data_IF_405490082637
#
_entry.id   IF_405490082637
#
_cell.length_a   1.000
_cell.length_b   1.000
_cell.length_c   1.000
_cell.angle_alpha   90.00
_cell.angle_beta   90.00
_cell.angle_gamma   90.00
#
_symmetry.space_group_name_H-M   'P 1'
#
loop_
_entity.id
_entity.type
_entity.pdbx_description
1 polymer ?
#
# COMPACT_ATOMS: atom_id res chain seq x y z
N UNK A 1 3.35 -34.16 15.15
CA UNK A 1 2.68 -33.19 14.82
C UNK A 1 3.13 -32.47 13.48
N UNK A 2 2.92 -32.48 12.21
CA UNK A 2 3.78 -31.70 10.85
C UNK A 2 3.12 -30.40 11.70
N UNK A 3 4.57 -29.49 11.44
CA UNK A 3 4.78 -28.20 11.54
C UNK A 3 3.31 -27.65 10.51
N UNK A 4 2.97 -26.32 11.28
CA UNK A 4 2.16 -25.39 10.60
C UNK A 4 2.54 -25.16 9.41
N UNK A 5 1.72 -24.49 8.45
CA UNK A 5 2.46 -24.52 7.30
C UNK A 5 3.13 -22.67 7.14
N UNK A 6 3.91 -22.23 7.00
CA UNK A 6 4.69 -20.71 7.39
C UNK A 6 4.91 -20.81 5.74
N UNK A 7 4.26 -20.00 5.52
CA UNK A 7 4.46 -18.76 3.88
C UNK A 7 6.34 -18.44 3.79
N UNK A 8 6.54 -17.94 4.57
CA UNK A 8 7.85 -17.56 4.34
C UNK A 8 9.16 -18.99 4.68
N UNK A 9 9.16 -19.44 5.37
CA UNK A 9 9.25 -20.56 5.57
C UNK A 9 9.40 -21.37 4.29
N UNK A 10 8.33 -21.89 4.13
CA UNK A 10 8.09 -23.13 3.31
C UNK A 10 8.37 -22.90 1.97
N UNK A 11 7.84 -21.04 1.32
CA UNK A 11 7.78 -20.62 -0.05
C UNK A 11 9.36 -20.17 -0.21
N UNK A 12 9.87 -19.05 0.82
CA UNK A 12 10.76 -18.12 1.12
C UNK A 12 12.21 -18.38 1.42
N UNK A 13 12.38 -19.66 2.37
CA UNK A 13 13.13 -20.07 3.51
C UNK A 13 13.79 -19.09 4.09
N UNK A 14 12.45 -18.23 4.78
CA UNK A 14 12.95 -17.23 5.66
C UNK A 14 12.85 -17.46 7.17
N UNK A 15 13.39 -18.15 8.09
CA UNK A 15 13.71 -18.08 9.14
C UNK A 15 13.59 -17.07 10.35
N UNK A 16 13.09 -15.55 9.94
CA UNK A 16 13.73 -15.10 10.99
C UNK A 16 12.67 -14.76 12.21
N UNK A 17 13.48 -14.52 13.38
CA UNK A 17 12.48 -14.54 14.63
C UNK A 17 11.09 -13.27 14.76
N UNK A 18 12.00 -12.32 13.65
CA UNK A 18 10.92 -11.12 13.05
C UNK A 18 9.67 -11.26 12.41
N UNK A 19 8.73 -10.68 13.10
CA UNK A 19 7.72 -11.17 11.71
C UNK A 19 6.98 -9.93 11.76
N UNK A 20 6.55 -9.19 10.49
CA UNK A 20 6.70 -9.35 9.25
C UNK A 20 8.72 -9.26 8.83
N UNK A 21 9.02 -10.12 8.01
CA UNK A 21 10.56 -9.54 7.37
C UNK A 21 10.83 -8.30 7.24
N UNK A 22 11.99 -7.89 7.06
CA UNK A 22 12.06 -6.57 6.59
C UNK A 22 12.50 -6.87 4.71
N UNK A 23 12.36 -5.96 4.01
CA UNK A 23 12.15 -6.07 2.45
C UNK A 23 13.49 -6.15 2.18
N UNK A 24 14.79 -6.04 2.99
CA UNK A 24 16.03 -7.04 2.51
C UNK A 24 15.85 -8.64 2.84
N UNK A 25 15.71 -9.11 3.81
CA UNK A 25 15.08 -10.83 3.99
C UNK A 25 14.12 -11.00 3.17
N UNK A 26 12.69 -10.23 2.85
CA UNK A 26 12.25 -10.35 1.82
C UNK A 26 12.69 -10.42 0.53
N UNK A 27 13.89 -10.01 -0.29
CA UNK A 27 14.25 -10.13 -1.19
C UNK A 27 15.66 -11.22 -1.17
N UNK A 28 16.02 -11.50 0.00
CA UNK A 28 17.58 -11.98 0.39
C UNK A 28 19.02 -11.67 0.12
N UNK A 29 18.66 -10.50 0.40
CA UNK A 29 19.93 -9.17 0.30
C UNK A 29 20.49 -8.99 1.62
N UNK A 30 21.55 -8.45 1.76
CA UNK A 30 22.49 -8.25 2.95
C UNK A 30 21.27 -7.00 3.34
N UNK A 31 21.32 -6.64 5.01
CA UNK A 31 20.77 -5.11 5.00
C UNK A 31 21.34 -4.27 4.45
N UNK A 32 20.69 -3.59 3.94
CA UNK A 32 21.55 -1.67 3.21
C UNK A 32 22.22 -1.92 2.03
N UNK A 33 21.88 -3.16 1.13
CA UNK A 33 22.94 -3.49 0.12
C UNK A 33 22.05 -2.16 -0.85
N UNK A 34 23.35 -1.47 -1.42
CA UNK A 34 23.06 -0.32 -2.31
C UNK A 34 23.30 -0.68 -3.81
N UNK A 35 23.85 -1.63 -3.85
CA UNK A 35 24.11 -1.94 -5.39
C UNK A 35 22.86 -2.50 -6.43
N UNK A 36 21.78 -1.26 -7.11
CA UNK A 36 20.95 -1.54 -7.90
C UNK A 36 20.66 -2.89 -8.22
N UNK A 37 21.49 -2.95 -9.00
CA UNK A 37 21.70 -4.23 -9.71
C UNK A 37 20.97 -5.81 -9.54
N UNK A 38 22.00 -5.82 -8.35
CA UNK A 38 21.65 -6.71 -7.26
C UNK A 38 20.55 -6.65 -6.50
N UNK A 39 19.82 -5.58 -5.91
CA UNK A 39 18.14 -5.20 -5.87
C UNK A 39 17.34 -5.89 -6.76
N UNK A 40 17.58 -5.78 -8.30
CA UNK A 40 17.01 -5.92 -9.30
C UNK A 40 16.99 -7.51 -9.56
N UNK A 41 18.35 -7.89 -9.68
CA UNK A 41 18.46 -9.43 -9.87
C UNK A 41 17.74 -10.17 -8.77
N UNK A 42 18.20 -10.27 -7.45
CA UNK A 42 17.84 -10.60 -6.78
C UNK A 42 15.94 -10.82 -6.70
N UNK A 43 15.25 -9.54 -6.50
CA UNK A 43 13.86 -9.54 -6.99
C UNK A 43 13.41 -10.25 -7.72
N UNK A 44 13.66 -10.36 -9.26
CA UNK A 44 13.36 -10.56 -9.99
C UNK A 44 13.22 -12.26 -10.18
N UNK A 45 14.56 -12.75 -9.51
CA UNK A 45 15.36 -14.27 -9.45
C UNK A 45 13.77 -14.77 -8.58
N UNK A 46 13.53 -13.88 -7.21
CA UNK A 46 13.12 -14.83 -6.04
C UNK A 46 11.58 -14.93 -6.48
N UNK A 47 10.33 -13.90 -7.19
CA UNK A 47 10.01 -13.65 -8.05
C UNK A 47 9.35 -14.91 -8.93
N UNK A 48 10.05 -15.05 -9.85
CA UNK A 48 10.47 -15.62 -10.99
C UNK A 48 10.10 -17.42 -9.93
N UNK A 49 11.05 -17.77 -9.22
CA UNK A 49 10.91 -18.81 -8.39
C UNK A 49 9.80 -19.43 -7.57
N UNK A 50 9.10 -17.73 -7.31
CA UNK A 50 7.76 -17.98 -6.71
C UNK A 50 6.85 -18.32 -7.86
N UNK A 51 6.55 -17.76 -8.50
CA UNK A 51 5.54 -17.97 -9.73
C UNK A 51 6.02 -19.58 -10.30
N UNK A 52 6.98 -20.06 -10.36
CA UNK A 52 7.07 -21.35 -10.71
C UNK A 52 6.49 -22.39 -9.82
N UNK A 53 6.54 -21.91 -8.43
CA UNK A 53 5.93 -22.92 -7.31
C UNK A 53 4.80 -22.89 -7.27
N UNK A 54 4.01 -21.70 -7.91
CA UNK A 54 2.59 -21.15 -7.38
C UNK A 54 1.10 -22.43 -8.26
N UNK A 55 1.03 -23.45 -7.21
CA UNK A 55 -0.10 -24.34 -7.44
C UNK A 55 -1.32 -24.09 -7.04
N UNK A 56 -2.35 -25.17 -7.67
CA UNK A 56 -3.61 -24.60 -7.29
C UNK A 56 -4.07 -24.75 -5.75
N UNK A 57 -3.41 -25.65 -4.90
CA UNK A 57 -2.81 -25.09 -3.04
C UNK A 57 -2.26 -24.31 -2.70
N UNK A 58 -1.57 -23.41 -3.16
CA UNK A 58 -0.75 -22.58 -2.28
C UNK A 58 -1.13 -21.25 -3.07
N UNK A 59 -1.61 -20.75 -4.20
CA UNK A 59 -1.89 -19.70 -4.73
C UNK A 59 -2.39 -18.28 -4.36
N UNK A 60 -2.99 -18.52 -3.41
CA UNK A 60 -3.38 -17.25 -2.28
C UNK A 60 -2.16 -16.56 -1.79
N UNK A 61 -1.19 -17.82 -1.17
CA UNK A 61 -0.06 -17.45 -0.36
C UNK A 61 1.01 -17.05 -1.48
N UNK A 62 1.36 -17.46 -2.36
CA UNK A 62 2.01 -17.30 -3.23
C UNK A 62 2.26 -15.73 -3.97
N UNK A 63 0.48 -15.58 -4.21
CA UNK A 63 0.29 -14.24 -4.57
C UNK A 63 0.15 -13.04 -3.72
N UNK A 64 -0.07 -13.60 -2.37
CA UNK A 64 0.11 -12.47 -1.50
C UNK A 64 2.09 -12.00 -1.16
N UNK A 65 2.51 -13.30 -1.34
CA UNK A 65 4.46 -13.38 -0.94
C UNK A 65 4.66 -12.65 -2.11
N UNK A 66 3.79 -12.46 -3.50
CA UNK A 66 4.64 -11.54 -4.88
C UNK A 66 4.23 -10.34 -4.37
N UNK A 67 2.89 -9.84 -4.15
CA UNK A 67 2.77 -8.36 -3.64
C UNK A 67 3.85 -8.09 -2.53
N UNK A 68 4.07 -9.07 -1.53
CA UNK A 68 5.26 -8.21 -0.79
C UNK A 68 6.77 -7.90 -1.40
N UNK A 69 6.74 -9.03 -1.90
CA UNK A 69 8.18 -9.03 -2.77
C UNK A 69 8.50 -7.72 -4.14
N UNK A 70 7.01 -7.42 -4.24
CA UNK A 70 6.78 -6.22 -5.49
C UNK A 70 6.87 -5.37 -4.63
N UNK A 71 6.32 -5.28 -3.85
CA UNK A 71 6.22 -3.62 -3.00
C UNK A 71 8.09 -3.58 -2.43
N UNK A 72 8.94 -4.40 -1.94
CA UNK A 72 9.73 -4.66 -1.76
C UNK A 72 11.11 -4.13 -2.84
N UNK A 73 10.99 -4.64 -3.65
CA UNK A 73 11.63 -3.98 -5.13
C UNK A 73 11.26 -2.88 -5.10
N UNK A 74 10.00 -2.32 -5.16
CA UNK A 74 9.67 -0.57 -5.66
C UNK A 74 10.33 0.04 -4.56
N UNK A 75 10.22 -0.53 -3.45
CA UNK A 75 10.55 0.56 -2.16
C UNK A 75 12.42 0.44 -2.35
N UNK A 76 12.89 -0.75 -2.10
CA UNK A 76 14.56 0.02 -2.46
C UNK A 76 15.30 -0.15 -3.60
N UNK A 77 14.24 -0.38 -5.01
CA UNK A 77 14.58 0.75 -6.27
C UNK A 77 14.87 2.01 -6.20
N UNK A 78 13.83 2.37 -5.62
CA UNK A 78 13.19 3.92 -5.57
C UNK A 78 14.30 4.65 -4.67
N UNK A 79 15.53 5.81 -5.09
CA UNK A 79 16.34 6.10 -4.27
C UNK A 79 15.95 6.47 -2.85
N UNK A 80 14.66 7.52 -3.18
CA UNK A 80 14.05 8.20 -1.78
C UNK A 80 13.64 7.42 -0.34
N UNK A 81 12.11 6.54 -1.23
CA UNK A 81 11.72 5.52 -0.46
C UNK A 81 12.96 4.90 0.47
N UNK A 82 13.73 4.15 -0.74
CA UNK A 82 15.26 3.60 0.23
C UNK A 82 16.01 3.60 1.53
N UNK A 83 16.32 5.24 1.04
CA UNK A 83 16.96 6.25 2.51
C UNK A 83 15.95 6.34 2.84
N UNK A 84 14.49 6.62 3.33
CA UNK A 84 13.33 6.74 4.51
C UNK A 84 13.13 5.49 5.10
N UNK A 85 13.49 4.16 4.64
CA UNK A 85 12.99 2.65 4.93
C UNK A 85 14.53 2.76 5.71
N UNK A 86 15.47 3.13 5.58
CA UNK A 86 17.13 2.60 5.99
C UNK A 86 17.09 3.23 6.93
N UNK A 87 16.71 4.22 7.24
CA UNK A 87 16.75 5.43 8.71
C UNK A 87 15.71 4.63 9.56
N UNK A 88 14.60 4.34 9.58
CA UNK A 88 13.58 3.28 10.10
C UNK A 88 14.39 2.15 10.64
N UNK A 89 14.95 1.29 9.35
CA UNK A 89 15.38 0.27 10.23
C UNK A 89 16.42 0.15 11.37
N UNK A 90 17.67 1.42 10.84
CA UNK A 90 18.54 1.64 11.82
C UNK A 90 17.84 2.43 12.91
N UNK A 91 16.90 3.10 13.14
CA UNK A 91 16.45 3.42 14.30
C UNK A 91 15.90 2.41 15.21
N UNK A 92 15.24 1.56 14.76
CA UNK A 92 14.50 -0.27 15.23
C UNK A 92 15.94 -1.16 15.70
N UNK A 93 16.96 -1.03 15.20
CA UNK A 93 17.90 -1.59 15.64
C UNK A 93 18.55 -0.69 16.62
N UNK A 94 18.92 0.42 16.76
CA UNK A 94 19.20 0.94 18.15
C UNK A 94 18.49 0.82 18.87
N UNK A 95 17.59 1.04 19.30
CA UNK A 95 15.99 0.08 20.14
C UNK A 95 16.26 -1.27 20.90
N UNK A 96 16.85 -1.95 19.60
CA UNK A 96 16.24 -3.23 20.16
C UNK A 96 18.02 -2.81 20.94
N UNK A 97 19.09 -2.44 20.29
CA UNK A 97 20.48 -2.61 20.96
C UNK A 97 20.54 -2.12 22.63
N UNK A 98 19.56 -0.94 22.36
CA UNK A 98 19.38 -0.20 23.93
C UNK A 98 18.90 -0.54 24.91
N UNK A 99 17.18 -1.68 24.45
CA UNK A 99 16.82 -3.00 25.34
C UNK A 99 17.50 -4.34 25.92
N UNK A 100 18.60 -4.17 24.57
CA UNK A 100 19.14 -5.86 25.02
C UNK A 100 20.50 -5.16 26.03
N UNK A 101 20.72 -4.12 25.99
CA UNK A 101 22.11 -4.03 26.86
C UNK A 101 21.71 -3.37 28.42
N UNK A 102 21.33 -4.04 29.29
CA UNK A 102 21.14 -3.73 30.61
C UNK A 102 20.65 -4.94 31.60
N UNK A 103 21.66 -5.90 31.61
CA UNK A 103 21.58 -6.83 32.76
C UNK A 103 22.86 -7.55 32.46
N UNK A 104 23.29 -6.89 33.29
CA UNK A 104 24.85 -7.74 33.97
C UNK A 104 25.09 -6.44 35.43
N UNK A 105 23.97 -6.55 36.64
CA UNK A 105 24.53 -6.30 38.61
C UNK A 105 23.41 -6.66 38.98
N UNK A 106 23.77 -7.30 39.84
CA UNK A 106 22.51 -7.40 40.79
C UNK A 106 22.61 -6.22 41.63
N UNK A 107 21.13 -5.66 41.83
CA UNK A 107 20.59 -5.19 43.11
C UNK A 107 19.38 -6.06 43.55
N UNK A 108 19.24 -6.78 44.07
CA UNK A 108 17.42 -7.33 44.72
C UNK A 108 16.58 -6.46 45.51
N UNK A 109 16.13 -5.91 44.61
CA UNK A 109 15.42 -4.56 44.96
C UNK A 109 13.95 -5.50 45.24
N UNK A 110 13.57 -5.63 46.41
CA UNK A 110 12.20 -6.30 46.67
C UNK A 110 11.05 -5.18 46.65
N UNK A 111 10.51 -5.49 45.10
CA UNK A 111 9.21 -4.63 44.94
C UNK A 111 8.12 -5.13 45.23
N UNK A 112 7.59 -4.92 46.49
CA UNK A 112 6.78 -5.35 46.85
C UNK A 112 5.26 -4.57 45.73
N UNK A 113 4.86 -5.30 45.18
CA UNK A 113 3.43 -5.16 44.00
C UNK A 113 2.63 -3.74 44.90
N UNK A 114 2.49 -2.74 44.05
CA UNK A 114 1.47 -1.64 44.34
C UNK A 114 1.55 -0.90 43.09
N UNK A 115 -0.05 -0.80 41.99
CA UNK A 115 0.22 -0.89 40.66
C UNK A 115 -0.01 0.76 40.58
N UNK A 116 0.25 1.15 38.91
CA UNK A 116 0.10 2.04 38.04
C UNK A 116 -0.16 3.74 38.27
N UNK A 117 0.03 4.29 38.05
CA UNK A 117 -0.58 5.26 36.27
C UNK A 117 0.57 6.40 36.42
N UNK A 118 0.72 6.80 35.23
CA UNK A 118 1.46 8.02 34.27
C UNK A 118 2.02 7.57 33.32
N UNK A 119 2.93 7.03 32.52
CA UNK A 119 3.70 6.82 31.65
C UNK A 119 3.25 6.51 30.48
N UNK A 120 1.70 5.66 30.73
CA UNK A 120 1.25 4.83 29.08
C UNK A 120 0.54 5.87 28.01
N UNK A 121 0.09 6.97 28.61
CA UNK A 121 -0.94 7.83 27.75
C UNK A 121 -0.02 8.43 26.62
N UNK A 122 1.24 8.82 26.33
CA UNK A 122 2.06 9.45 25.60
C UNK A 122 2.82 8.27 24.41
N UNK A 123 3.33 7.17 24.55
CA UNK A 123 3.43 5.99 23.83
C UNK A 123 2.24 5.60 22.98
N UNK A 124 0.97 5.54 23.68
CA UNK A 124 -0.10 5.69 22.71
C UNK A 124 -0.61 6.14 22.09
N UNK A 125 -0.33 7.32 22.47
CA UNK A 125 -1.28 8.30 21.53
C UNK A 125 -0.04 8.62 19.82
N UNK A 126 1.07 8.64 20.77
CA UNK A 126 2.07 8.67 19.36
C UNK A 126 1.99 7.35 18.28
N UNK A 127 1.73 6.26 18.83
CA UNK A 127 1.93 4.62 18.30
C UNK A 127 -0.06 4.79 17.60
N UNK A 128 -1.01 5.27 17.99
CA UNK A 128 -1.90 5.35 17.80
C UNK A 128 -2.30 6.48 16.55
N UNK A 129 -1.51 7.49 16.55
CA UNK A 129 -0.90 8.53 15.40
C UNK A 129 -0.13 7.92 14.27
N UNK A 130 1.34 7.13 14.85
CA UNK A 130 1.46 6.25 13.65
C UNK A 130 0.91 5.46 12.84
N UNK A 131 0.18 4.38 13.82
CA UNK A 131 -1.15 3.59 13.11
C UNK A 131 -1.96 4.09 12.60
N UNK A 132 -2.45 5.33 12.62
CA UNK A 132 -3.42 5.89 12.48
C UNK A 132 -2.74 6.79 10.64
N UNK A 133 -1.62 7.42 10.80
CA UNK A 133 -1.10 8.04 10.17
C UNK A 133 -0.82 6.65 8.85
N UNK A 134 -0.30 4.99 9.56
CA UNK A 134 -0.23 4.23 8.18
C UNK A 134 -1.61 3.62 8.04
N UNK A 135 -2.70 3.78 8.36
CA UNK A 135 -3.45 3.04 7.61
C UNK A 135 -4.38 4.82 6.91
N UNK A 136 -3.78 6.07 7.09
CA UNK A 136 -4.06 6.85 6.02
C UNK A 136 -2.90 6.67 4.94
N UNK A 137 -1.97 6.04 5.12
CA UNK A 137 -0.90 6.05 4.05
C UNK A 137 -1.16 4.27 3.29
N UNK A 138 -2.40 4.09 3.13
CA UNK A 138 -2.95 3.02 1.98
C UNK A 138 -2.60 3.71 0.79
N UNK A 139 -1.78 3.42 -0.06
CA UNK A 139 -2.01 3.47 -1.46
C UNK A 139 -3.53 3.36 -1.75
N UNK A 140 -3.77 4.45 -2.42
CA UNK A 140 -5.34 4.56 -3.34
C UNK A 140 -5.34 3.22 -3.54
N UNK A 141 -6.01 2.47 -3.67
CA UNK A 141 -6.57 1.00 -4.51
C UNK A 141 -7.35 2.17 -5.50
N UNK A 142 -6.34 2.08 -6.89
CA UNK A 142 -7.21 2.47 -7.66
C UNK A 142 -8.36 1.66 -8.43
N UNK A 143 -9.73 2.52 -8.36
CA UNK A 143 -11.00 1.94 -8.60
C UNK A 143 -11.32 2.34 -9.91
N UNK A 144 -12.26 1.72 -11.45
CA UNK A 144 -11.83 1.51 -12.35
C UNK A 144 -13.59 2.41 -12.58
N UNK A 145 -13.56 3.83 -12.95
CA UNK A 145 -15.05 4.34 -13.07
C UNK A 145 -15.28 4.34 -14.02
N UNK A 146 -15.93 3.33 -14.46
CA UNK A 146 -17.18 3.47 -15.87
C UNK A 146 -17.93 4.26 -16.12
N UNK A 147 -18.37 5.16 -17.18
CA UNK A 147 -19.14 6.15 -17.55
C UNK A 147 -19.82 5.81 -18.75
N UNK A 148 -20.99 5.29 -18.90
CA UNK A 148 -21.87 5.26 -19.81
C UNK A 148 -22.13 6.71 -20.63
N UNK A 149 -20.89 7.25 -21.38
CA UNK A 149 -21.18 8.56 -22.18
C UNK A 149 -20.48 8.14 -23.40
N UNK A 150 -21.09 7.75 -24.56
CA UNK A 150 -20.92 7.24 -26.28
C UNK A 150 -19.76 8.50 -26.41
N UNK A 151 -18.94 7.77 -27.52
CA UNK A 151 -17.95 8.70 -28.33
C UNK A 151 -18.51 9.94 -28.85
N UNK A 152 -19.87 9.60 -29.46
CA UNK A 152 -20.30 10.74 -30.28
C UNK A 152 -21.28 11.74 -29.71
N UNK A 153 -21.45 11.33 -28.51
CA UNK A 153 -21.84 12.95 -27.90
C UNK A 153 -20.49 13.42 -26.49
N UNK A 154 -19.64 12.94 -26.90
CA UNK A 154 -17.88 13.60 -26.24
C UNK A 154 -17.25 15.03 -27.14
N UNK A 155 -18.02 14.83 -28.09
CA UNK A 155 -17.53 16.17 -28.79
C UNK A 155 -18.01 17.51 -28.56
N UNK A 156 -16.52 18.68 -28.16
CA UNK A 156 -17.06 19.44 -27.65
C UNK A 156 -17.40 18.98 -25.52
N UNK A 157 -17.36 18.28 -25.39
CA UNK A 157 -17.55 17.79 -23.83
C UNK A 157 -15.81 18.14 -22.94
N UNK A 158 -15.92 18.64 -22.03
CA UNK A 158 -14.98 18.35 -20.90
C UNK A 158 -15.42 17.71 -19.63
N UNK A 159 -14.31 16.73 -18.83
CA UNK A 159 -15.08 16.54 -17.59
C UNK A 159 -13.59 16.83 -16.69
N UNK A 160 -14.20 16.74 -15.25
CA UNK A 160 -13.36 17.20 -14.33
C UNK A 160 -13.50 16.47 -13.18
N UNK A 161 -12.60 15.69 -12.82
CA UNK A 161 -12.32 15.00 -11.46
C UNK A 161 -11.56 15.93 -10.46
N UNK A 162 -12.57 16.37 -9.54
CA UNK A 162 -11.78 17.32 -8.08
C UNK A 162 -11.20 18.27 -8.83
N UNK A 163 -12.04 19.22 -9.40
CA UNK A 163 -11.42 20.44 -10.51
C UNK A 163 -10.22 20.00 -11.59
N UNK A 164 -9.49 18.51 -11.63
CA UNK A 164 -8.95 18.80 -12.93
C UNK A 164 -9.27 18.04 -13.58
N UNK A 165 -8.80 18.68 -14.89
CA UNK A 165 -9.23 18.81 -16.56
C UNK A 165 -9.28 16.89 -16.67
N UNK A 166 -9.70 16.09 -17.23
CA UNK A 166 -9.87 14.40 -17.69
C UNK A 166 -9.91 14.44 -19.06
N UNK A 167 -8.68 13.71 -19.56
CA UNK A 167 -8.97 13.59 -21.05
C UNK A 167 -10.13 12.68 -21.21
N UNK A 168 -10.71 12.63 -22.12
CA UNK A 168 -11.82 11.90 -22.72
C UNK A 168 -11.02 11.00 -23.73
N UNK A 169 -11.00 9.66 -23.32
CA UNK A 169 -10.23 8.83 -24.35
C UNK A 169 -11.76 8.49 -25.00
N UNK A 170 -11.15 8.40 -26.50
CA UNK A 170 -12.67 7.67 -27.14
C UNK A 170 -12.56 5.92 -27.10
N UNK A 171 -12.26 5.44 -26.39
CA UNK A 171 -12.62 4.44 -26.29
C UNK A 171 -13.54 3.87 -25.51
N UNK A 172 -14.54 2.82 -26.02
CA UNK A 172 -15.37 2.07 -25.19
C UNK A 172 -15.25 0.82 -24.29
N UNK A 173 -15.88 1.05 -22.97
CA UNK A 173 -16.70 1.86 -22.56
C UNK A 173 -15.50 3.12 -22.07
N UNK A 174 -15.99 3.95 -21.97
CA UNK A 174 -14.94 5.39 -20.94
C UNK A 174 -14.36 4.57 -19.69
N UNK A 175 -13.54 4.34 -19.44
CA UNK A 175 -12.94 3.89 -18.32
C UNK A 175 -11.53 4.80 -17.94
N UNK A 176 -11.93 5.56 -16.30
CA UNK A 176 -11.24 6.29 -16.20
C UNK A 176 -10.72 5.93 -14.82
N UNK A 177 -9.37 5.78 -14.54
CA UNK A 177 -8.77 5.31 -12.87
C UNK A 177 -8.68 6.64 -12.12
N UNK A 178 -9.32 5.98 -10.77
CA UNK A 178 -9.63 7.31 -10.07
C UNK A 178 -9.67 6.65 -8.45
N UNK A 179 -8.92 7.22 -7.47
CA UNK A 179 -8.70 7.32 -6.16
C UNK A 179 -10.16 6.25 -5.51
N UNK A 180 -9.41 5.37 -5.01
CA UNK A 180 -10.95 5.26 -3.96
C UNK A 180 -10.98 6.59 -3.20
N UNK A 181 -12.22 6.89 -2.50
CA UNK A 181 -12.68 8.39 -1.93
C UNK A 181 -14.22 9.09 -2.18
N UNK A 182 -14.45 9.78 -1.90
CA UNK A 182 -15.28 10.66 -2.37
C UNK A 182 -14.59 11.42 -3.20
N UNK A 183 -14.92 11.67 -4.59
CA UNK A 183 -14.69 12.18 -6.18
C UNK A 183 -15.76 13.13 -6.18
N UNK A 184 -15.76 14.12 -6.55
CA UNK A 184 -16.74 15.56 -7.26
C UNK A 184 -15.90 15.25 -8.70
N UNK A 185 -16.82 15.09 -9.73
CA UNK A 185 -17.09 14.75 -10.79
C UNK A 185 -18.14 15.70 -11.76
N UNK A 186 -17.80 16.45 -12.61
CA UNK A 186 -17.97 17.59 -13.08
C UNK A 186 -17.95 17.17 -14.65
N UNK A 187 -19.46 17.24 -15.39
CA UNK A 187 -19.51 17.00 -16.60
C UNK A 187 -19.75 18.22 -17.34
N UNK A 188 -19.20 18.84 -18.62
CA UNK A 188 -20.12 20.07 -19.32
C UNK A 188 -19.71 19.60 -20.83
N UNK A 189 -20.92 19.97 -21.03
CA UNK A 189 -20.69 19.57 -22.86
C UNK A 189 -21.93 21.07 -23.18
N UNK A 190 -21.45 21.72 -24.72
CA UNK A 190 -22.13 23.42 -25.01
C UNK A 190 -23.75 22.67 -25.42
N UNK A 191 -24.09 23.21 -25.14
CA UNK A 191 -25.40 23.36 -24.80
C UNK A 191 -26.28 22.69 -23.78
N UNK A 192 -26.00 22.09 -22.96
CA UNK A 192 -25.70 21.52 -21.76
C UNK A 192 -25.76 21.65 -20.24
N UNK A 193 -26.85 21.92 -19.74
CA UNK A 193 -26.57 22.40 -18.18
C UNK A 193 -25.16 21.51 -17.48
N UNK A 194 -24.43 21.80 -16.79
CA UNK A 194 -22.95 21.21 -16.23
C UNK A 194 -23.92 20.06 -15.39
N UNK A 195 -23.19 18.92 -15.11
CA UNK A 195 -23.46 18.24 -14.23
C UNK A 195 -22.64 17.58 -13.30
N UNK A 196 -22.76 18.28 -11.98
CA UNK A 196 -22.08 18.06 -10.88
C UNK A 196 -22.53 17.17 -9.92
N UNK A 197 -21.75 15.52 -9.87
CA UNK A 197 -21.86 14.93 -9.16
C UNK A 197 -20.86 14.63 -7.80
N UNK A 198 -21.53 14.08 -6.54
CA UNK A 198 -20.21 14.12 -5.63
C UNK A 198 -20.53 12.21 -5.71
N UNK A 199 -19.42 11.11 -5.79
CA UNK A 199 -19.61 9.86 -5.83
C UNK A 199 -18.48 9.32 -4.48
N UNK A 200 -19.09 8.17 -4.30
CA UNK A 200 -17.93 7.65 -3.73
C UNK A 200 -17.51 6.24 -4.24
N UNK A 201 -16.36 6.69 -4.69
CA UNK A 201 -15.78 5.80 -5.42
C UNK A 201 -14.94 4.39 -4.06
N UNK A 202 -15.42 3.20 -4.01
CA UNK A 202 -15.41 2.38 -3.30
C UNK A 202 -14.49 1.32 -4.37
N UNK A 203 -13.82 -0.26 -3.62
CA UNK A 203 -13.23 -0.74 -4.09
C UNK A 203 -13.36 -1.34 -5.76
N UNK A 204 -14.60 -0.98 -6.21
CA UNK A 204 -15.01 -1.53 -6.80
C UNK A 204 -15.69 -1.02 -8.15
N UNK A 205 -15.83 -1.56 -9.30
CA UNK A 205 -15.80 -0.11 -10.62
C UNK A 205 -17.29 0.49 -10.22
N UNK A 206 -16.99 1.46 -10.27
CA UNK A 206 -18.82 2.26 -10.29
C UNK A 206 -19.03 2.52 -11.95
N UNK A 207 -20.18 2.38 -12.28
CA UNK A 207 -20.80 3.23 -13.43
C UNK A 207 -21.57 3.74 -13.18
N UNK A 208 -21.48 5.02 -14.19
CA UNK A 208 -21.85 5.92 -13.90
C UNK A 208 -23.09 6.55 -15.08
N UNK A 209 -24.62 6.53 -15.20
CA UNK A 209 -24.92 7.43 -16.19
C UNK A 209 -25.19 8.50 -16.13
N UNK A 210 -24.87 9.09 -17.55
CA UNK A 210 -25.59 10.47 -17.27
C UNK A 210 -26.64 10.88 -17.85
N UNK A 211 -27.07 11.54 -17.28
CA UNK A 211 -28.85 11.88 -17.57
C UNK A 211 -28.95 13.94 -18.02
N UNK A 212 -28.25 14.23 -19.00
CA UNK A 212 -28.27 15.56 -19.73
C UNK A 212 -29.32 16.46 -19.80
N UNK A 213 -29.84 17.54 -18.94
CA UNK A 213 -30.19 18.34 -19.07
C UNK A 213 -30.09 19.72 -19.70
N UNK A 214 -31.16 19.52 -21.10
CA UNK A 214 -30.76 21.07 -21.95
C UNK A 214 -30.41 22.33 -21.41
N UNK A 215 -29.82 23.40 -21.56
CA UNK A 215 -29.66 24.67 -20.73
C UNK A 215 -30.97 25.24 -21.59
N UNK A 216 -31.76 25.79 -20.53
CA UNK A 216 -32.41 26.75 -21.15
C UNK A 216 -31.98 28.31 -21.67
N UNK A 217 -32.30 28.75 -23.00
CA UNK A 217 -31.59 29.53 -23.53
C UNK A 217 -32.11 30.82 -22.73
#
# INVERSE_FOLDING_TARGET
MPAEFDPYRDLLGIVTPTRPPDHYALLGLELFESDRKKIEDAATERMGRLQDMANSKIVDHSQRLLNELSAARRCLLNAIQKVAYDEVLRTKSQRAKLSGSGNQNQGTVSWKQQPLIITAVVGTVVLLLLLGVFFLRRPPDNANLIIDWPPGDRVGGRMYIDAKPQELPLTEPLRISVSEGPHRIEFQRDGYRKIEQRIQVAKHTVRLKLHWIVAKP
#
